data_IF_311661075305
#
_entry.id   IF_311661075305
#
_cell.length_a   1.000
_cell.length_b   1.000
_cell.length_c   1.000
_cell.angle_alpha   90.00
_cell.angle_beta   90.00
_cell.angle_gamma   90.00
#
_symmetry.space_group_name_H-M   'P 1'
#
loop_
_entity.id
_entity.type
_entity.pdbx_description
1 polymer ?
#
# COMPACT_ATOMS: atom_id res chain seq x y z
N UNK A 1 -38.03 19.08 -4.70
CA UNK A 1 -36.60 19.63 -5.54
C UNK A 1 -35.80 19.46 -4.02
N UNK A 2 -36.04 20.49 -3.00
CA UNK A 2 -34.95 20.44 -2.26
C UNK A 2 -34.56 19.33 -1.27
N UNK A 3 -34.94 18.37 -1.12
CA UNK A 3 -34.91 17.36 -0.22
C UNK A 3 -33.59 16.52 -1.03
N UNK A 4 -33.70 16.40 -2.32
CA UNK A 4 -32.59 15.29 -2.97
C UNK A 4 -30.92 16.35 -2.59
N UNK A 5 -31.25 17.59 -3.28
CA UNK A 5 -30.28 18.21 -2.60
C UNK A 5 -29.32 18.25 -1.55
N UNK A 6 -30.17 17.86 -0.34
CA UNK A 6 -29.51 17.34 1.73
C UNK A 6 -29.07 16.46 1.22
N UNK A 7 -30.28 15.43 0.63
CA UNK A 7 -30.28 13.48 1.41
C UNK A 7 -28.71 13.11 0.25
N UNK A 8 -28.33 13.68 -0.79
CA UNK A 8 -27.54 12.74 -1.30
C UNK A 8 -26.04 13.06 -1.49
N UNK A 9 -26.04 14.45 -0.92
CA UNK A 9 -24.41 14.89 0.18
C UNK A 9 -24.43 13.57 1.61
N UNK A 10 -25.61 13.88 2.36
CA UNK A 10 -25.62 13.09 3.31
C UNK A 10 -25.03 11.87 3.72
N UNK A 11 -25.63 11.07 2.64
CA UNK A 11 -25.44 9.74 1.80
C UNK A 11 -24.15 9.23 1.32
N UNK A 12 -23.53 10.56 0.86
CA UNK A 12 -22.43 10.10 0.15
C UNK A 12 -21.39 10.53 1.03
N UNK A 13 -21.59 11.50 1.98
CA UNK A 13 -20.98 12.04 3.39
C UNK A 13 -20.77 11.36 4.29
N UNK A 14 -21.65 10.46 5.01
CA UNK A 14 -22.10 9.35 6.05
C UNK A 14 -20.49 8.00 5.74
N UNK A 15 -20.31 7.55 4.24
CA UNK A 15 -19.10 6.91 5.17
C UNK A 15 -17.63 7.21 5.33
N UNK A 16 -17.20 8.73 4.48
CA UNK A 16 -16.34 9.56 4.70
C UNK A 16 -15.88 9.76 6.51
N UNK A 17 -17.28 10.18 6.95
CA UNK A 17 -17.25 10.16 8.49
C UNK A 17 -16.81 9.11 9.10
N UNK A 18 -17.99 7.70 9.24
CA UNK A 18 -17.54 7.16 10.04
C UNK A 18 -15.92 6.57 9.89
N UNK A 19 -15.15 6.52 8.67
CA UNK A 19 -13.87 5.70 8.08
C UNK A 19 -13.17 7.45 9.45
N UNK A 20 -13.41 8.40 9.34
CA UNK A 20 -12.25 9.44 9.74
C UNK A 20 -12.53 9.35 11.50
N UNK A 21 -13.82 9.25 12.02
CA UNK A 21 -13.92 8.05 13.54
C UNK A 21 -13.00 7.20 14.05
N UNK A 22 -13.56 6.34 13.03
CA UNK A 22 -12.72 5.10 12.92
C UNK A 22 -10.99 5.38 12.88
N UNK A 23 -10.34 6.56 12.51
CA UNK A 23 -8.99 6.22 12.31
C UNK A 23 -8.91 7.43 13.69
N UNK A 24 -9.64 8.09 13.92
CA UNK A 24 -9.22 9.08 15.13
C UNK A 24 -9.22 8.52 16.83
N UNK A 25 -10.44 7.33 16.55
CA UNK A 25 -10.47 6.35 17.99
C UNK A 25 -8.92 5.51 17.76
N UNK A 26 -8.54 4.72 16.48
CA UNK A 26 -7.70 4.01 16.43
C UNK A 26 -5.79 4.68 16.62
N UNK A 27 -5.99 6.02 16.22
CA UNK A 27 -5.18 7.12 16.47
C UNK A 27 -5.32 7.15 18.18
N UNK A 28 -6.26 7.27 18.69
CA UNK A 28 -6.63 7.57 20.38
C UNK A 28 -5.55 6.36 21.14
N UNK A 29 -5.86 5.15 21.09
CA UNK A 29 -5.74 3.69 21.12
C UNK A 29 -4.22 3.39 20.68
N UNK A 30 -3.66 3.25 19.89
CA UNK A 30 -1.92 3.83 19.54
C UNK A 30 -1.00 4.32 19.41
N UNK A 31 -1.64 5.65 19.30
CA UNK A 31 -0.93 6.61 19.21
C UNK A 31 0.08 6.72 18.05
N UNK A 32 -0.23 6.01 16.38
CA UNK A 32 0.59 5.79 15.62
C UNK A 32 -0.26 6.85 14.81
N UNK A 33 0.72 7.67 14.31
CA UNK A 33 0.59 9.17 13.25
C UNK A 33 0.17 8.94 11.82
N UNK A 34 0.19 7.37 11.51
CA UNK A 34 -0.59 7.06 10.11
C UNK A 34 -1.68 7.01 10.44
N UNK A 35 -2.55 6.80 11.61
CA UNK A 35 -3.79 6.60 11.57
C UNK A 35 -4.48 8.44 11.36
N UNK A 36 -3.35 9.06 11.56
CA UNK A 36 -4.12 11.04 11.83
C UNK A 36 -3.90 11.30 10.16
N UNK A 37 -3.18 10.57 9.65
CA UNK A 37 -2.48 10.73 7.97
C UNK A 37 -3.70 9.97 7.32
N UNK A 38 -4.46 9.06 7.62
CA UNK A 38 -5.45 8.28 6.78
C UNK A 38 -6.43 9.31 7.37
N UNK A 39 -7.09 9.71 8.74
CA UNK A 39 -7.91 10.85 9.18
C UNK A 39 -7.87 12.01 7.88
N UNK A 40 -6.82 12.42 7.85
CA UNK A 40 -6.69 13.53 6.78
C UNK A 40 -7.16 12.56 5.45
N UNK A 41 -7.21 12.10 4.72
CA UNK A 41 -7.80 11.77 3.80
C UNK A 41 -9.07 11.76 3.71
N UNK A 42 -10.00 11.43 4.94
CA UNK A 42 -10.99 10.56 4.67
C UNK A 42 -11.75 12.27 4.76
N UNK A 43 -11.05 12.98 5.79
CA UNK A 43 -11.67 14.67 5.93
C UNK A 43 -11.31 15.67 4.64
N UNK A 44 -10.35 15.36 3.91
CA UNK A 44 -9.88 15.71 2.11
C UNK A 44 -10.84 15.23 1.44
N UNK A 45 -11.83 14.24 1.30
CA UNK A 45 -12.68 13.49 0.26
C UNK A 45 -14.02 14.26 0.98
N UNK A 46 -14.85 14.11 2.16
CA UNK A 46 -15.33 14.84 2.89
C UNK A 46 -16.19 16.17 2.68
N UNK A 47 -14.48 17.33 2.26
CA UNK A 47 -14.87 18.44 2.05
C UNK A 47 -15.19 18.54 0.31
N UNK A 48 -14.80 17.96 -0.36
CA UNK A 48 -15.17 17.47 -1.56
C UNK A 48 -16.42 17.09 -1.57
N UNK A 49 -17.11 16.87 -0.82
CA UNK A 49 -18.81 16.71 -1.08
C UNK A 49 -19.17 17.87 -0.07
N UNK A 50 -18.55 18.87 0.17
CA UNK A 50 -19.88 19.23 1.41
C UNK A 50 -19.18 20.55 -0.20
N UNK A 51 -18.19 20.62 -0.43
CA UNK A 51 -18.11 21.77 -1.29
C UNK A 51 -18.29 21.97 -2.29
N UNK A 52 -18.75 20.70 -3.02
CA UNK A 52 -19.30 20.23 -4.35
C UNK A 52 -21.35 20.27 -4.28
N UNK A 53 -21.58 20.81 -3.04
CA UNK A 53 -23.13 21.22 -2.63
C UNK A 53 -23.27 22.33 -1.80
N UNK A 54 -22.43 23.09 -1.28
CA UNK A 54 -22.69 24.51 -0.86
C UNK A 54 -22.38 25.18 -1.97
N UNK A 55 -21.38 25.22 -2.82
CA UNK A 55 -20.73 26.12 -3.91
C UNK A 55 -21.21 25.53 -5.14
N UNK A 56 -22.06 24.66 -5.20
CA UNK A 56 -22.34 24.16 -6.56
C UNK A 56 -22.29 25.04 -8.05
N UNK A 57 -22.45 27.08 -7.31
CA UNK A 57 -22.40 28.11 -8.43
C UNK A 57 -21.20 28.26 -9.02
N UNK A 58 -20.20 27.64 -8.20
CA UNK A 58 -18.66 27.73 -8.80
C UNK A 58 -17.97 26.75 -9.02
N UNK A 59 -17.61 26.40 -10.08
CA UNK A 59 -17.15 25.00 -10.02
C UNK A 59 -15.53 25.06 -10.48
N UNK A 60 -14.98 26.09 -10.11
CA UNK A 60 -13.26 26.42 -10.20
C UNK A 60 -13.13 26.15 -8.31
N UNK A 61 -14.67 26.33 -7.61
CA UNK A 61 -13.93 25.80 -6.22
C UNK A 61 -13.74 24.17 -6.19
N UNK A 62 -15.10 23.36 -6.63
CA UNK A 62 -15.20 21.94 -6.65
C UNK A 62 -14.13 21.62 -7.36
N UNK A 63 -13.67 21.95 -8.61
CA UNK A 63 -12.00 21.94 -9.50
C UNK A 63 -11.28 21.63 -8.31
N UNK A 64 -10.69 22.78 -7.84
CA UNK A 64 -9.63 22.74 -7.31
C UNK A 64 -9.89 22.28 -6.01
N UNK A 65 -11.03 21.66 -4.79
CA UNK A 65 -10.47 20.99 -3.31
C UNK A 65 -10.78 19.51 -4.09
N UNK A 66 -11.16 19.57 -5.60
CA UNK A 66 -11.41 17.69 -5.92
C UNK A 66 -10.03 17.30 -6.20
N UNK A 67 -9.20 18.61 -6.93
CA UNK A 67 -7.55 18.14 -7.16
C UNK A 67 -6.91 18.27 -6.05
N UNK A 68 -6.94 19.02 -4.70
CA UNK A 68 -5.91 18.69 -3.47
C UNK A 68 -6.39 17.34 -3.19
N UNK A 69 -7.69 16.92 -3.15
CA UNK A 69 -8.13 15.77 -2.30
C UNK A 69 -7.78 14.84 -3.12
N UNK A 70 -7.43 14.28 -4.76
CA UNK A 70 -7.21 13.93 -5.14
C UNK A 70 -5.59 13.52 -5.26
N UNK A 71 -4.52 14.64 -5.00
CA UNK A 71 -3.35 14.79 -5.34
C UNK A 71 -3.08 14.16 -3.61
N UNK A 72 -3.57 14.24 -2.59
CA UNK A 72 -3.29 14.02 -1.48
C UNK A 72 -3.56 12.09 -1.48
N UNK A 73 -5.06 11.59 -1.99
CA UNK A 73 -4.87 10.16 -2.39
C UNK A 73 -3.56 9.65 -2.64
N UNK A 74 -3.68 10.11 -3.98
CA UNK A 74 -2.63 9.05 -5.28
C UNK A 74 -1.10 9.63 -4.12
N UNK A 75 -0.85 10.60 -3.76
CA UNK A 75 0.36 10.68 -2.83
C UNK A 75 0.49 9.83 -1.37
N UNK A 76 -1.22 9.12 -1.06
CA UNK A 76 -1.03 8.15 -0.36
C UNK A 76 -0.53 6.89 -1.06
N UNK A 77 -1.41 6.57 -2.08
CA UNK A 77 -1.16 5.23 -2.33
C UNK A 77 0.01 4.68 -2.81
N UNK A 78 0.96 5.76 -3.19
CA UNK A 78 2.16 5.71 -4.01
C UNK A 78 3.07 5.58 -3.01
N UNK A 79 2.92 6.72 -1.89
CA UNK A 79 3.84 6.53 -0.66
C UNK A 79 3.47 5.61 0.32
N UNK A 80 2.69 5.28 0.94
CA UNK A 80 2.34 4.62 2.23
C UNK A 80 1.67 3.30 2.15
N UNK A 81 0.96 2.86 0.55
CA UNK A 81 0.32 1.25 0.23
C UNK A 81 1.35 1.00 -0.12
N UNK A 82 2.07 1.53 -1.13
CA UNK A 82 3.24 0.83 -2.45
C UNK A 82 4.82 0.62 -1.66
N UNK A 83 4.92 1.94 -0.77
CA UNK A 83 6.14 2.27 -0.26
C UNK A 83 7.26 2.56 -0.91
N UNK A 84 6.82 3.42 -2.05
CA UNK A 84 7.79 4.26 -2.34
C UNK A 84 7.85 5.44 -2.16
N UNK A 85 8.97 5.33 -1.33
CA UNK A 85 8.87 6.34 -0.33
C UNK A 85 10.29 7.21 -0.71
N UNK A 86 10.19 8.30 -0.72
CA UNK A 86 11.87 9.09 -1.04
C UNK A 86 13.21 9.04 -0.95
N UNK A 87 13.83 7.80 -0.12
CA UNK A 87 14.69 6.74 -0.19
C UNK A 87 14.69 5.70 -1.46
N UNK A 88 13.80 5.20 -1.75
CA UNK A 88 13.37 4.20 -2.86
C UNK A 88 14.02 5.27 -4.14
N UNK A 89 13.20 6.30 -4.41
CA UNK A 89 13.23 7.68 -5.34
C UNK A 89 14.50 8.21 -5.36
N UNK A 90 15.12 8.40 -4.63
CA UNK A 90 16.20 8.92 -4.19
C UNK A 90 17.25 8.12 -4.56
N UNK A 91 17.43 6.96 -4.01
CA UNK A 91 17.90 5.65 -4.23
C UNK A 91 18.48 5.26 -5.41
N UNK A 92 17.34 5.41 -6.25
CA UNK A 92 17.42 5.33 -7.86
C UNK A 92 18.69 6.61 -8.51
N UNK A 93 18.17 8.10 -7.70
CA UNK A 93 18.99 9.23 -8.80
C UNK A 93 19.90 8.44 -8.24
N UNK A 94 20.68 8.57 -6.89
CA UNK A 94 22.03 7.84 -6.26
C UNK A 94 22.67 6.51 -7.08
N UNK A 95 21.32 6.07 -7.35
CA UNK A 95 21.71 4.44 -8.39
C UNK A 95 22.70 5.10 -9.26
N UNK A 96 21.70 5.90 -10.05
CA UNK A 96 22.21 6.15 -11.29
C UNK A 96 23.34 7.53 -11.60
N UNK A 97 23.48 7.84 -10.66
CA UNK A 97 24.82 8.77 -10.22
C UNK A 97 26.25 7.59 -10.32
N UNK A 98 26.09 6.89 -9.17
CA UNK A 98 26.94 5.46 -9.27
C UNK A 98 27.15 4.75 -10.43
N UNK A 99 26.40 4.51 -10.71
CA UNK A 99 26.11 3.68 -12.64
C UNK A 99 27.14 5.01 -13.38
N UNK A 100 26.81 5.87 -13.19
CA UNK A 100 27.51 7.32 -14.02
C UNK A 100 29.01 7.39 -13.27
N UNK A 101 29.45 7.39 -12.04
CA UNK A 101 30.73 7.16 -11.87
C UNK A 101 31.40 6.17 -12.60
N UNK A 102 32.41 6.78 -13.10
CA UNK A 102 33.93 5.70 -13.67
C UNK A 102 34.18 4.43 -12.63
N UNK A 103 34.91 3.22 -12.67
CA UNK A 103 35.39 2.68 -11.91
C UNK A 103 36.68 3.04 -10.99
N UNK A 104 37.03 4.35 -11.90
CA UNK A 104 38.31 4.89 -11.57
C UNK A 104 38.10 5.73 -10.10
N UNK A 105 36.90 6.58 -10.46
CA UNK A 105 36.85 7.68 -8.88
C UNK A 105 36.29 6.84 -7.73
N UNK A 106 35.33 5.55 -8.59
CA UNK A 106 34.89 4.91 -7.08
C UNK A 106 35.92 4.47 -5.95
N UNK A 107 37.13 3.74 -6.68
CA UNK A 107 38.47 3.16 -6.00
C UNK A 107 39.04 4.00 -5.39
N UNK A 108 39.09 5.29 -5.97
CA UNK A 108 40.03 6.58 -5.29
C UNK A 108 38.87 7.43 -3.85
N UNK A 109 37.85 6.84 -3.86
CA UNK A 109 36.67 7.38 -2.62
C UNK A 109 36.70 6.62 -1.73
N UNK A 110 37.02 5.36 -1.89
CA UNK A 110 36.89 4.20 -0.67
C UNK A 110 37.67 4.40 0.34
N UNK A 111 37.44 4.23 1.51
CA UNK A 111 38.68 4.27 2.75
C UNK A 111 39.88 3.28 2.85
N UNK A 112 40.41 3.03 3.00
CA UNK A 112 41.13 1.93 3.60
C UNK A 112 40.80 1.39 4.83
N UNK A 113 39.97 0.26 4.94
CA UNK A 113 39.57 0.25 6.04
C UNK A 113 39.26 -1.28 5.98
N UNK A 114 39.40 -2.66 6.39
CA UNK A 114 39.06 -3.67 6.04
C UNK A 114 37.89 -4.19 6.99
N UNK A 115 37.11 -3.47 6.31
CA UNK A 115 34.86 -3.58 7.24
C UNK A 115 35.30 -4.26 6.56
N UNK A 116 34.00 -5.47 6.83
CA UNK A 116 33.93 -6.46 6.57
C UNK A 116 32.65 -6.19 5.88
N UNK A 117 32.25 -6.09 4.68
CA UNK A 117 31.15 -5.44 4.01
C UNK A 117 30.04 -5.46 4.58
N UNK A 118 29.76 -4.38 4.85
CA UNK A 118 28.35 -4.17 5.57
C UNK A 118 27.09 -4.97 5.14
N UNK A 119 26.92 -5.66 5.62
CA UNK A 119 25.68 -7.02 5.49
C UNK A 119 25.13 -6.21 4.12
N UNK A 120 24.83 -5.94 2.67
CA UNK A 120 24.06 -5.31 2.23
C UNK A 120 22.51 -5.63 2.12
N UNK A 121 22.12 -4.67 3.14
CA UNK A 121 20.65 -4.35 3.54
C UNK A 121 20.23 -5.33 2.27
N UNK A 122 19.92 -6.38 2.35
CA UNK A 122 18.76 -7.21 1.43
C UNK A 122 17.56 -6.79 0.77
N UNK A 123 17.95 -5.97 -0.04
CA UNK A 123 16.53 -4.96 -0.46
C UNK A 123 15.52 -6.08 -0.94
N UNK A 124 14.13 -5.98 0.19
CA UNK A 124 13.43 -7.12 -0.13
C UNK A 124 13.22 -7.11 -1.70
N UNK A 125 13.53 -7.91 -2.05
CA UNK A 125 13.14 -8.21 -3.79
C UNK A 125 11.51 -8.18 -3.97
N UNK A 126 11.54 -7.14 -4.80
CA UNK A 126 9.96 -6.37 -5.15
C UNK A 126 9.79 -7.31 -6.06
N UNK A 127 8.84 -7.79 -6.69
CA UNK A 127 8.16 -8.54 -7.93
C UNK A 127 8.08 -7.95 -9.55
N UNK A 128 7.76 -6.63 -8.98
CA UNK A 128 7.66 -5.75 -10.13
C UNK A 128 8.91 -4.62 -10.02
N UNK A 129 9.00 -4.32 -11.40
CA UNK A 129 10.29 -3.70 -11.72
C UNK A 129 9.54 -1.49 -12.01
N UNK A 130 10.62 -0.81 -11.08
CA UNK A 130 10.24 0.50 -10.76
C UNK A 130 9.39 1.73 -11.93
N UNK A 131 9.50 0.97 -13.33
CA UNK A 131 8.86 1.28 -14.42
C UNK A 131 7.04 1.29 -13.92
N UNK A 132 6.85 -0.12 -13.73
CA UNK A 132 5.72 -0.32 -13.74
C UNK A 132 5.01 0.36 -12.58
N UNK A 133 5.59 0.65 -11.32
CA UNK A 133 5.07 1.23 -10.64
C UNK A 133 4.62 2.77 -11.04
N UNK A 134 5.36 3.66 -12.33
CA UNK A 134 5.03 4.57 -12.39
C UNK A 134 4.23 4.84 -12.85
N UNK A 135 3.74 3.80 -14.09
CA UNK A 135 2.84 3.83 -15.04
C UNK A 135 1.42 3.75 -14.07
N UNK A 136 1.70 2.45 -13.23
CA UNK A 136 0.31 2.43 -12.62
C UNK A 136 0.08 3.09 -11.29
N UNK A 137 0.97 4.02 -10.77
CA UNK A 137 0.98 5.62 -10.13
C UNK A 137 -0.04 6.39 -11.53
N UNK A 138 0.55 6.36 -12.75
CA UNK A 138 -0.07 7.50 -13.45
C UNK A 138 -1.62 7.21 -13.87
N UNK A 139 -1.83 5.80 -14.51
CA UNK A 139 -2.72 5.25 -14.51
C UNK A 139 -3.80 5.41 -13.11
N UNK A 140 -3.37 4.83 -11.99
CA UNK A 140 -4.53 5.19 -10.97
C UNK A 140 -4.65 6.70 -10.63
N UNK A 141 -4.09 7.37 -10.76
CA UNK A 141 -4.01 9.12 -11.11
C UNK A 141 -5.12 9.88 -11.77
N UNK A 142 -5.40 8.89 -13.17
CA UNK A 142 -6.01 9.08 -14.28
C UNK A 142 -7.58 8.68 -13.93
N UNK A 143 -7.36 7.38 -13.24
CA UNK A 143 -8.77 6.36 -13.55
C UNK A 143 -9.40 7.35 -11.83
N UNK A 144 -8.74 7.48 -10.96
CA UNK A 144 -9.23 8.26 -9.82
C UNK A 144 -9.92 10.08 -10.06
N UNK A 145 -9.33 10.48 -11.37
CA UNK A 145 -10.23 11.52 -11.80
C UNK A 145 -11.50 11.31 -11.98
N UNK A 146 -11.77 9.91 -12.44
CA UNK A 146 -13.28 9.59 -12.97
C UNK A 146 -14.36 9.47 -11.85
N UNK A 147 -13.94 9.42 -10.41
CA UNK A 147 -14.33 10.03 -9.37
C UNK A 147 -15.15 11.29 -9.14
N UNK A 148 -14.33 11.61 -9.83
CA UNK A 148 -14.96 13.59 -9.85
C UNK A 148 -16.35 13.86 -10.79
N UNK A 149 -16.00 12.53 -11.97
CA UNK A 149 -16.99 12.81 -12.94
C UNK A 149 -18.40 11.95 -12.67
N UNK A 150 -18.20 10.90 -11.49
CA UNK A 150 -19.24 10.70 -10.44
C UNK A 150 -20.13 11.74 -9.72
N UNK A 151 -19.04 12.60 -8.94
CA UNK A 151 -19.86 13.37 -8.36
C UNK A 151 -20.55 14.66 -9.59
N UNK A 152 -20.18 14.89 -10.85
CA UNK A 152 -20.86 16.38 -11.47
C UNK A 152 -22.39 15.13 -12.09
N UNK A 153 -22.90 15.97 -12.34
CA UNK A 153 -24.64 15.59 -12.85
C UNK A 153 -24.54 14.84 -14.79
N UNK A 154 -24.21 13.80 -14.52
CA UNK A 154 -24.50 12.70 -16.02
C UNK A 154 -25.04 13.54 -17.25
N UNK A 155 -26.01 14.49 -16.98
CA UNK A 155 -27.35 14.89 -17.71
C UNK A 155 -26.20 15.98 -18.67
N UNK A 156 -25.27 16.30 -18.73
CA UNK A 156 -24.67 17.34 -19.14
C UNK A 156 -23.42 17.11 -20.29
N UNK A 157 -23.18 15.87 -19.88
CA UNK A 157 -22.37 15.22 -20.81
C UNK A 157 -22.98 14.25 -22.19
N UNK A 158 -24.38 13.21 -21.78
CA UNK A 158 -25.04 13.14 -22.93
C UNK A 158 -26.69 12.86 -22.76
N UNK A 159 -27.14 13.95 -24.02
CA UNK A 159 -28.86 13.84 -23.33
C UNK A 159 -29.30 12.45 -23.70
N UNK A 160 -29.07 11.20 -24.16
CA UNK A 160 -29.25 10.34 -24.48
C UNK A 160 -29.61 9.22 -23.35
N UNK A 161 -30.47 8.76 -23.03
CA UNK A 161 -30.17 7.44 -22.06
C UNK A 161 -29.26 6.33 -21.88
N UNK A 162 -28.98 5.91 -23.49
CA UNK A 162 -28.32 4.36 -23.86
C UNK A 162 -26.76 4.97 -23.80
N UNK A 163 -26.16 6.49 -23.71
CA UNK A 163 -25.18 6.70 -23.65
C UNK A 163 -24.58 6.88 -22.01
N UNK A 164 -25.93 7.26 -21.19
CA UNK A 164 -25.80 7.45 -19.83
C UNK A 164 -25.46 5.98 -19.25
N UNK A 165 -26.28 5.41 -19.60
CA UNK A 165 -25.57 3.83 -19.18
C UNK A 165 -24.48 3.05 -19.16
N UNK A 166 -24.09 3.41 -20.46
CA UNK A 166 -22.83 2.94 -21.04
C UNK A 166 -21.67 3.59 -20.47
N UNK A 167 -21.66 5.08 -20.61
CA UNK A 167 -20.72 5.68 -19.10
C UNK A 167 -20.48 5.29 -18.16
N UNK A 168 -21.74 4.87 -17.53
CA UNK A 168 -21.71 4.22 -16.15
C UNK A 168 -21.44 2.98 -15.99
N UNK A 169 -21.66 2.20 -16.70
CA UNK A 169 -20.65 0.72 -16.51
C UNK A 169 -19.10 1.31 -17.27
N UNK A 170 -18.68 1.88 -17.85
CA UNK A 170 -17.24 1.83 -18.28
C UNK A 170 -16.76 2.57 -17.26
N UNK A 171 -17.11 3.94 -16.31
CA UNK A 171 -16.83 4.48 -15.04
C UNK A 171 -16.62 3.05 -13.84
N UNK A 172 -17.61 2.23 -14.03
CA UNK A 172 -17.55 1.31 -12.88
C UNK A 172 -16.57 0.37 -12.91
N UNK A 173 -16.36 0.08 -14.28
CA UNK A 173 -15.31 -1.35 -15.14
C UNK A 173 -13.78 -0.74 -14.60
N UNK A 174 -13.80 0.80 -14.44
CA UNK A 174 -12.47 1.34 -14.95
C UNK A 174 -12.28 1.29 -13.11
N UNK A 175 -13.43 1.63 -12.44
CA UNK A 175 -13.11 1.70 -10.64
C UNK A 175 -12.80 0.08 -10.36
N UNK A 176 -13.27 -0.37 -10.90
CA UNK A 176 -13.15 -2.09 -10.44
C UNK A 176 -11.24 -2.45 -10.69
N UNK A 177 -11.39 -2.04 -12.10
CA UNK A 177 -9.69 -2.71 -12.16
C UNK A 177 -8.72 -1.86 -11.51
N UNK A 178 -8.89 -0.35 -11.01
CA UNK A 178 -7.96 0.10 -10.70
C UNK A 178 -7.76 -0.48 -8.65
N UNK A 179 -9.16 -0.64 -8.41
CA UNK A 179 -8.85 -0.86 -7.16
C UNK A 179 -8.26 -2.31 -7.12
N UNK A 180 -8.52 -3.12 -8.35
CA UNK A 180 -7.87 -4.86 -8.04
C UNK A 180 -6.31 -4.34 -8.53
N UNK A 181 -6.01 -3.95 -9.03
CA UNK A 181 -4.44 -3.38 -9.43
C UNK A 181 -3.90 -2.53 -8.32
N UNK A 182 -5.22 -1.50 -7.57
CA UNK A 182 -4.25 -1.10 -6.02
C UNK A 182 -3.62 -2.41 -4.99
N UNK A 183 -5.11 -2.91 -4.92
CA UNK A 183 -4.80 -4.27 -3.93
C UNK A 183 -3.47 -5.27 -4.25
N UNK A 184 -3.11 -5.51 -5.69
CA UNK A 184 -2.20 -6.34 -5.91
C UNK A 184 -0.73 -5.73 -5.16
N UNK A 185 -0.52 -4.18 -5.48
CA UNK A 185 0.56 -3.81 -5.39
C UNK A 185 0.78 -3.53 -3.80
N UNK A 186 -0.39 -3.43 -3.32
CA UNK A 186 -0.83 -3.46 -1.45
C UNK A 186 -0.09 -4.71 -0.48
N UNK A 187 -0.92 -5.81 -1.43
CA UNK A 187 -0.52 -7.02 -0.46
C UNK A 187 1.03 -7.34 -1.05
N UNK A 188 1.90 -6.99 -2.27
CA UNK A 188 3.11 -6.53 -2.31
C UNK A 188 3.97 -6.35 -1.37
N UNK A 189 3.78 -4.59 -1.38
CA UNK A 189 4.08 -4.09 -0.20
C UNK A 189 4.05 -4.59 1.22
N UNK A 190 2.89 -5.29 1.35
CA UNK A 190 3.09 -6.07 3.18
C UNK A 190 3.24 -7.43 2.86
N UNK A 191 3.81 -8.16 2.02
CA UNK A 191 5.16 -9.20 1.86
C UNK A 191 6.34 -8.52 1.96
N UNK A 192 6.63 -7.66 1.67
CA UNK A 192 8.01 -6.82 1.49
C UNK A 192 8.19 -6.13 2.58
N UNK A 193 7.81 -5.80 3.17
CA UNK A 193 7.87 -5.04 4.70
C UNK A 193 8.02 -6.36 5.21
N UNK A 194 6.88 -7.16 5.47
CA UNK A 194 6.78 -7.97 6.59
C UNK A 194 8.04 -9.19 6.32
N UNK A 195 8.67 -9.51 5.11
CA UNK A 195 9.35 -9.77 4.86
C UNK A 195 10.92 -9.73 5.75
N UNK A 196 11.25 -8.60 5.48
CA UNK A 196 12.30 -7.74 6.24
C UNK A 196 11.85 -7.87 7.64
N UNK A 197 11.03 -8.03 8.54
CA UNK A 197 10.95 -8.07 9.65
C UNK A 197 10.90 -9.66 10.66
N UNK A 198 10.36 -10.60 10.19
CA UNK A 198 9.70 -11.60 10.22
C UNK A 198 8.74 -12.97 9.81
N UNK A 199 9.80 -13.90 9.31
CA UNK A 199 9.03 -15.06 9.10
C UNK A 199 7.46 -15.56 9.35
N UNK A 200 6.98 -14.46 8.39
CA UNK A 200 5.19 -14.77 8.67
C UNK A 200 4.52 -16.03 8.54
N UNK A 201 4.67 -16.83 9.37
CA UNK A 201 4.11 -17.99 10.12
C UNK A 201 5.08 -18.47 11.37
N UNK A 202 4.69 -17.91 12.72
CA UNK A 202 5.21 -18.40 13.78
C UNK A 202 4.16 -18.83 14.25
N UNK A 203 4.07 -20.56 13.89
CA UNK A 203 3.19 -21.88 13.84
C UNK A 203 2.07 -22.02 12.75
N UNK A 204 3.10 -23.28 11.81
CA UNK A 204 2.77 -24.34 11.35
C UNK A 204 1.58 -25.20 11.78
N UNK A 205 0.63 -25.92 12.26
CA UNK A 205 0.85 -27.34 13.17
C UNK A 205 1.03 -28.39 12.41
N UNK A 206 2.42 -28.82 13.08
CA UNK A 206 3.04 -30.02 12.69
C UNK A 206 2.50 -31.00 12.89
N UNK A 207 1.81 -31.34 11.75
CA UNK A 207 1.43 -32.83 11.88
C UNK A 207 2.41 -34.06 11.21
N UNK A 208 3.35 -33.17 10.84
CA UNK A 208 4.49 -34.05 10.72
C UNK A 208 5.43 -34.30 11.94
N UNK A 209 4.93 -33.40 13.13
CA UNK A 209 6.20 -33.67 13.87
C UNK A 209 5.50 -34.83 14.83
N UNK A 210 4.17 -35.06 15.12
CA UNK A 210 3.40 -36.26 15.03
C UNK A 210 3.55 -37.53 14.85
N UNK A 211 4.08 -37.35 13.26
CA UNK A 211 4.94 -38.46 12.89
C UNK A 211 5.97 -38.91 12.80
N UNK A 212 7.16 -38.20 13.51
CA UNK A 212 8.41 -38.23 13.88
C UNK A 212 8.17 -38.26 15.27
N UNK A 213 7.22 -38.11 16.70
CA UNK A 213 7.45 -38.62 17.29
C UNK A 213 6.40 -40.19 17.80
N UNK A 214 5.83 -40.26 16.90
CA UNK A 214 5.65 -41.88 16.54
C UNK A 214 6.68 -42.95 16.32
N UNK A 215 7.93 -42.31 15.46
CA UNK A 215 8.93 -43.27 15.40
C UNK A 215 9.47 -43.20 16.13
N UNK A 216 9.98 -42.77 16.97
CA UNK A 216 10.56 -42.34 17.92
C UNK A 216 10.17 -43.06 19.18
N UNK A 217 8.77 -43.26 19.59
CA UNK A 217 8.07 -43.99 20.33
C UNK A 217 8.16 -45.53 20.20
N UNK A 218 8.61 -46.04 19.45
CA UNK A 218 8.73 -47.53 19.75
C UNK A 218 9.56 -47.97 19.37
N UNK A 219 10.40 -48.47 21.25
CA UNK A 219 11.14 -49.16 21.55
C UNK A 219 11.45 -50.45 20.91
N UNK A 220 12.31 -50.89 20.32
CA UNK A 220 12.65 -52.36 20.39
C UNK A 220 12.96 -52.97 18.86
N UNK A 221 14.10 -52.59 18.11
CA UNK A 221 14.10 -53.16 16.74
C UNK A 221 16.16 -53.00 16.92
N UNK A 222 17.07 -53.42 17.72
CA UNK A 222 18.25 -54.28 17.68
C UNK A 222 19.87 -53.07 17.19
N UNK A 223 20.34 -52.94 18.41
CA UNK A 223 21.39 -53.00 18.58
C UNK A 223 22.74 -52.42 17.29
N UNK A 224 24.29 -52.70 17.36
CA UNK A 224 24.79 -52.67 19.13
C UNK A 224 25.67 -51.37 19.43
N UNK A 225 26.03 -51.42 21.15
CA UNK A 225 26.87 -50.78 21.46
C UNK A 225 28.50 -51.20 21.10
N UNK A 226 28.84 -49.26 21.21
CA UNK A 226 30.54 -49.60 21.63
C UNK A 226 30.80 -47.98 22.16
N UNK A 227 31.02 -48.29 23.21
CA UNK A 227 32.26 -47.75 24.54
C UNK A 227 32.69 -46.73 24.19
N UNK A 228 32.44 -46.26 25.48
CA UNK A 228 33.30 -44.78 26.20
C UNK A 228 33.32 -43.90 27.16
N UNK A 229 32.43 -44.15 28.09
CA UNK A 229 32.78 -43.58 29.31
C UNK A 229 33.79 -44.04 30.38
N UNK A 230 34.92 -43.50 30.82
CA UNK A 230 34.37 -42.40 32.15
C UNK A 230 34.96 -41.37 32.08
N UNK A 231 35.67 -40.56 33.15
CA UNK A 231 34.94 -40.40 34.86
C UNK A 231 34.30 -39.61 35.21
N UNK A 232 33.66 -39.42 36.66
CA UNK A 232 33.16 -38.68 37.79
C UNK A 232 34.15 -37.88 37.86
N UNK A 233 33.80 -36.44 38.53
CA UNK A 233 34.29 -35.48 39.66
C UNK A 233 34.25 -34.01 39.11
N UNK A 234 33.75 -33.11 39.91
CA UNK A 234 33.13 -32.93 41.11
C UNK A 234 32.16 -31.90 40.93
#
# INVERSE_FOLDING_TARGET
>A
DDTHHVVLPVIAGLPYVFRALQCLRRFHDTREARHLWNFGKYISSLLVVVVSTVFSESPESIVVVSTVATIYAGAWDVALDWGLGHHELLGFCSRRRADTESPEERERSLPNTPTSKPARAQRPERHFGGRIYWLCAFVDLMARSTWVLTLMPITIVTGSITGRVILVTLISSVEIIRRSMWAVFRIEYEQVANGSGFRALLWVPSKLNAAADRRTALPGLGGPSNLGQPLLQH
#
